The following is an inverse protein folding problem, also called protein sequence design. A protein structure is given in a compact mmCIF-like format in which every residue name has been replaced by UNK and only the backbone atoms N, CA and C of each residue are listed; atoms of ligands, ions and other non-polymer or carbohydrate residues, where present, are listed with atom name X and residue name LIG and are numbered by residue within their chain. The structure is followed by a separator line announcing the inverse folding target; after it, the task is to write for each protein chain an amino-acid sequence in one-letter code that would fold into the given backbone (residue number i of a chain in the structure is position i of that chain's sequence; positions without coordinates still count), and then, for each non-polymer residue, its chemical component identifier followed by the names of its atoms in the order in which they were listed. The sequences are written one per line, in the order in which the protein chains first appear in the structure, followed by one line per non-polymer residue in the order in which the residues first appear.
data_IF_537436752681
#
_entry.id   IF_537436752681
#
_cell.length_a   1.000
_cell.length_b   1.000
_cell.length_c   1.000
_cell.angle_alpha   90.00
_cell.angle_beta   90.00
_cell.angle_gamma   90.00
#
_symmetry.space_group_name_H-M   'P 1'
#
loop_
_entity.id
_entity.type
_entity.pdbx_description
1 polymer ?
#
# COMPACT_ATOMS: atom_id res chain seq x y z
N UNK A 1 53.26 -7.50 1.22
CA UNK A 1 53.91 -8.13 2.47
C UNK A 1 55.23 -7.60 2.86
N UNK A 2 55.66 -6.31 2.19
CA UNK A 2 56.81 -5.36 2.54
C UNK A 2 56.75 -4.27 3.67
N UNK A 3 54.99 -4.09 3.79
CA UNK A 3 55.04 -2.87 5.20
C UNK A 3 54.72 -3.64 6.39
N UNK A 4 54.51 -4.97 6.81
CA UNK A 4 54.89 -5.24 7.92
C UNK A 4 56.09 -5.78 8.65
N UNK A 5 57.16 -5.54 7.62
CA UNK A 5 58.36 -5.63 7.61
C UNK A 5 59.47 -4.30 8.18
N UNK A 6 58.67 -3.17 8.15
CA UNK A 6 59.13 -2.02 7.96
C UNK A 6 58.88 -1.06 9.32
N UNK A 7 57.77 -1.34 9.66
CA UNK A 7 57.34 -1.00 11.11
C UNK A 7 57.96 -1.25 12.12
N UNK A 8 59.07 -0.62 12.34
CA UNK A 8 59.66 -0.69 13.97
C UNK A 8 59.18 -0.32 15.06
N UNK A 9 58.28 0.87 14.91
CA UNK A 9 57.50 1.42 16.06
C UNK A 9 56.01 1.48 16.41
N UNK A 10 55.57 1.95 16.93
CA UNK A 10 54.10 2.39 17.35
C UNK A 10 53.71 3.47 16.76
N UNK A 11 55.07 4.44 16.46
CA UNK A 11 54.81 6.02 15.93
C UNK A 11 54.90 5.97 14.54
N UNK A 12 55.65 4.93 13.73
CA UNK A 12 55.96 4.82 12.41
C UNK A 12 54.55 4.16 12.13
N UNK A 13 53.22 3.65 12.63
CA UNK A 13 52.05 3.45 12.60
C UNK A 13 51.24 4.14 12.67
N UNK A 14 51.51 5.03 13.80
CA UNK A 14 50.77 6.44 13.89
C UNK A 14 50.50 7.66 13.14
N UNK A 15 52.03 7.74 12.14
CA UNK A 15 52.36 8.59 11.21
C UNK A 15 51.56 7.83 10.04
N UNK A 16 51.72 6.87 9.83
CA UNK A 16 51.09 6.45 8.55
C UNK A 16 49.51 6.38 8.17
N UNK A 17 48.71 6.02 9.37
CA UNK A 17 47.53 6.44 9.56
C UNK A 17 47.24 7.67 9.95
N UNK A 18 48.07 8.79 10.13
CA UNK A 18 47.56 10.44 10.60
C UNK A 18 47.37 10.54 8.89
N UNK A 19 48.43 10.38 8.25
CA UNK A 19 48.60 10.85 6.75
C UNK A 19 48.02 10.20 5.88
N UNK A 20 47.78 9.28 5.79
CA UNK A 20 46.56 8.23 5.10
C UNK A 20 45.12 8.53 5.54
N UNK A 21 44.70 9.10 5.97
CA UNK A 21 43.62 9.21 7.20
C UNK A 21 43.35 10.99 6.62
N UNK A 22 44.56 11.76 5.95
CA UNK A 22 44.26 12.92 5.96
C UNK A 22 44.25 14.65 7.06
N UNK A 23 44.92 14.07 8.05
CA UNK A 23 45.55 14.58 9.28
C UNK A 23 46.63 14.85 8.99
N UNK A 24 46.96 16.23 8.46
CA UNK A 24 48.41 16.68 8.12
C UNK A 24 48.51 17.76 9.46
N UNK A 25 48.59 18.07 10.15
CA UNK A 25 48.70 18.79 11.46
C UNK A 25 49.31 17.68 12.00
N UNK A 26 48.73 16.60 12.42
CA UNK A 26 48.58 14.96 13.59
C UNK A 26 50.08 14.72 13.07
N UNK A 27 49.95 14.32 11.58
CA UNK A 27 51.45 13.88 10.78
C UNK A 27 52.57 14.54 10.57
N UNK A 28 52.50 16.18 10.45
CA UNK A 28 54.01 16.79 11.26
C UNK A 28 54.31 17.16 12.32
N UNK A 29 53.78 17.30 13.71
CA UNK A 29 53.89 16.42 14.81
C UNK A 29 54.69 15.02 15.15
N UNK A 30 54.12 14.49 14.35
CA UNK A 30 54.63 12.73 14.48
C UNK A 30 55.58 13.00 13.95
N UNK A 31 56.01 13.11 12.93
CA UNK A 31 57.48 13.51 11.71
C UNK A 31 58.79 14.18 12.38
N UNK A 32 58.01 15.08 13.76
CA UNK A 32 59.29 15.66 14.27
C UNK A 32 59.16 14.89 15.46
N UNK A 33 58.55 14.17 15.50
CA UNK A 33 59.33 13.33 16.41
C UNK A 33 60.29 12.00 16.61
N UNK A 34 60.75 11.64 15.18
CA UNK A 34 61.69 10.46 14.61
C UNK A 34 62.81 11.32 14.70
N UNK A 35 63.69 10.57 15.29
CA UNK A 35 65.54 11.01 15.77
C UNK A 35 66.22 10.77 14.49
N UNK A 36 66.97 11.62 14.64
CA UNK A 36 68.17 12.13 13.31
C UNK A 36 68.70 10.56 12.63
N UNK A 37 68.31 9.96 12.45
CA UNK A 37 68.70 8.45 11.39
C UNK A 37 67.58 7.60 10.90
N UNK A 38 66.44 7.55 11.53
CA UNK A 38 65.10 6.41 11.41
C UNK A 38 64.66 7.20 10.15
N UNK A 39 64.60 6.20 9.33
CA UNK A 39 63.66 6.26 8.17
C UNK A 39 62.51 6.61 8.28
N UNK A 40 61.88 7.96 7.85
CA UNK A 40 60.25 8.20 7.84
C UNK A 40 59.73 6.82 6.67
N UNK A 41 58.40 6.05 6.91
CA UNK A 41 58.05 5.00 5.99
C UNK A 41 57.30 5.95 5.04
N UNK A 42 57.69 5.34 3.15
CA UNK A 42 56.86 5.88 2.78
C UNK A 42 55.33 5.79 1.93
N UNK A 43 55.18 6.93 1.63
CA UNK A 43 53.64 7.40 1.64
C UNK A 43 53.13 6.60 0.24
N UNK A 44 51.81 5.49 0.34
CA UNK A 44 51.38 4.92 -0.79
C UNK A 44 50.19 5.62 -1.11
N UNK A 45 50.37 6.67 -2.70
CA UNK A 45 49.43 7.31 -2.83
C UNK A 45 47.80 6.56 -3.19
N UNK A 46 47.42 5.43 -3.24
CA UNK A 46 46.14 4.85 -3.46
C UNK A 46 45.89 4.08 -1.97
N UNK A 47 46.30 4.83 -0.84
CA UNK A 47 45.63 4.27 0.56
C UNK A 47 44.42 4.82 0.44
N UNK A 48 43.32 3.74 0.58
CA UNK A 48 41.88 4.43 0.62
C UNK A 48 41.49 3.60 2.20
N UNK A 49 40.82 4.45 2.81
CA UNK A 49 40.14 4.00 4.48
C UNK A 49 39.37 2.98 3.97
N UNK A 50 39.14 1.55 4.63
CA UNK A 50 38.45 0.68 4.39
C UNK A 50 37.54 0.58 5.49
N UNK A 51 36.17 1.68 5.45
CA UNK A 51 34.90 1.61 5.88
C UNK A 51 34.06 0.31 5.69
N UNK A 52 34.00 -0.03 6.70
CA UNK A 52 32.46 -1.39 6.52
C UNK A 52 31.21 -0.22 5.87
N UNK A 53 30.56 -0.39 4.95
CA UNK A 53 29.37 0.31 4.31
C UNK A 53 28.01 0.15 5.66
N UNK A 54 27.86 1.77 5.90
CA UNK A 54 26.82 1.77 7.35
C UNK A 54 25.57 0.80 6.52
N UNK A 55 25.38 0.36 7.57
CA UNK A 55 23.66 -0.67 7.14
C UNK A 55 22.41 0.41 6.35
N UNK A 56 22.03 -0.18 5.62
CA UNK A 56 20.44 0.68 5.36
C UNK A 56 20.02 1.13 6.27
N UNK A 57 19.50 0.09 7.70
CA UNK A 57 18.30 0.08 8.96
C UNK A 57 19.48 -0.79 9.90
N UNK A 58 19.82 0.05 11.34
CA UNK A 58 20.32 -0.19 12.40
C UNK A 58 19.49 -0.92 13.44
N UNK A 59 19.64 -1.69 13.40
CA UNK A 59 19.38 -2.52 14.44
C UNK A 59 19.58 -2.09 15.46
N UNK A 60 18.68 -1.37 16.72
CA UNK A 60 19.03 -0.68 17.98
C UNK A 60 18.80 -1.90 18.70
N UNK A 61 18.07 -2.98 18.86
CA UNK A 61 17.58 -4.13 19.31
C UNK A 61 18.59 -4.83 19.36
N UNK A 62 19.47 -5.37 20.65
CA UNK A 62 20.32 -6.36 21.25
C UNK A 62 19.38 -7.26 20.82
N UNK A 63 20.35 -8.37 20.60
CA UNK A 63 20.12 -9.95 19.85
C UNK A 63 19.90 -10.32 21.05
N UNK A 64 18.71 -11.24 21.44
CA UNK A 64 18.49 -11.78 22.33
C UNK A 64 19.30 -13.12 23.03
N UNK A 65 20.26 -11.93 24.24
CA UNK A 65 21.19 -12.97 25.09
C UNK A 65 20.48 -13.91 25.43
N UNK A 66 21.38 -15.15 25.07
CA UNK A 66 21.06 -16.42 25.65
C UNK A 66 20.73 -15.97 27.35
N UNK A 67 20.08 -16.03 27.88
CA UNK A 67 19.39 -16.70 28.93
C UNK A 67 20.14 -17.26 29.94
N UNK A 68 21.30 -16.79 30.40
CA UNK A 68 21.74 -17.85 31.17
C UNK A 68 21.66 -17.56 33.19
N UNK A 69 20.87 -18.67 33.06
CA UNK A 69 20.24 -18.92 34.58
C UNK A 69 21.01 -18.24 35.56
N UNK A 70 20.61 -17.15 36.16
CA UNK A 70 21.75 -16.61 37.35
C UNK A 70 21.44 -17.72 38.48
N UNK A 71 23.21 -17.11 38.60
CA UNK A 71 23.52 -18.62 39.66
C UNK A 71 22.95 -17.99 41.17
N UNK A 72 23.27 -18.49 42.24
CA UNK A 72 22.20 -18.50 43.86
C UNK A 72 22.88 -17.35 45.01
N UNK A 73 24.17 -17.05 43.96
CA UNK A 73 24.38 -15.88 45.13
C UNK A 73 24.93 -14.35 44.36
N UNK A 74 23.89 -14.45 43.68
CA UNK A 74 22.91 -12.84 43.57
C UNK A 74 22.64 -12.04 44.39
N UNK A 75 21.88 -12.54 45.26
CA UNK A 75 20.48 -12.64 45.86
C UNK A 75 20.58 -11.95 46.74
N UNK A 76 22.17 -11.31 47.36
CA UNK A 76 22.40 -10.79 48.78
C UNK A 76 22.42 -9.24 48.48
N UNK A 77 22.83 -8.31 47.92
CA UNK A 77 22.95 -7.13 47.69
C UNK A 77 21.82 -6.31 47.08
N UNK A 78 20.48 -6.68 46.61
CA UNK A 78 19.48 -5.87 46.03
C UNK A 78 17.95 -5.58 46.85
N UNK A 79 18.39 -5.65 48.27
CA UNK A 79 17.48 -5.43 48.91
C UNK A 79 17.52 -4.02 49.82
N UNK A 80 17.35 -2.91 49.03
CA UNK A 80 17.15 -1.38 49.65
C UNK A 80 16.68 -0.04 48.45
N UNK A 81 15.64 0.08 48.53
CA UNK A 81 14.71 0.90 47.87
C UNK A 81 14.40 1.02 46.33
N UNK A 82 13.74 1.04 46.15
CA UNK A 82 11.93 2.22 46.31
C UNK A 82 11.46 2.71 45.02
N UNK A 83 10.30 1.78 45.01
CA UNK A 83 9.13 2.95 44.10
C UNK A 83 9.48 3.52 42.73
N UNK A 84 8.77 3.79 41.69
CA UNK A 84 7.19 4.12 41.28
C UNK A 84 7.08 4.40 39.82
N UNK A 85 5.88 3.71 39.74
CA UNK A 85 5.12 3.95 38.43
C UNK A 85 5.43 2.56 37.06
N UNK A 86 4.27 2.59 36.35
CA UNK A 86 2.96 3.28 36.02
C UNK A 86 1.82 2.09 35.46
N UNK A 87 0.78 2.31 35.85
CA UNK A 87 -0.33 2.61 35.42
C UNK A 87 -0.67 2.07 34.19
N UNK A 88 -1.73 0.76 33.67
CA UNK A 88 -2.76 0.64 33.47
C UNK A 88 -3.11 0.83 32.02
N UNK A 89 -3.52 -0.63 31.31
CA UNK A 89 -3.83 -0.61 30.09
C UNK A 89 -5.24 -1.44 30.09
N UNK A 90 -6.32 0.10 29.24
CA UNK A 90 -6.94 -0.28 29.16
C UNK A 90 -7.96 1.33 29.37
N UNK A 91 -7.80 1.36 27.95
CA UNK A 91 -9.09 1.65 27.03
C UNK A 91 -8.27 2.02 25.53
N UNK A 92 -8.98 1.42 24.53
CA UNK A 92 -8.80 2.42 23.66
C UNK A 92 -10.02 1.92 22.67
N UNK A 93 -11.38 3.37 23.56
CA UNK A 93 -12.09 3.27 22.33
C UNK A 93 -11.96 4.22 21.44
N UNK A 94 -12.69 3.84 20.01
CA UNK A 94 -12.38 4.34 18.79
C UNK A 94 -13.40 5.46 18.95
N UNK A 95 -12.66 6.30 18.65
CA UNK A 95 -13.86 7.57 19.70
C UNK A 95 -14.10 8.39 17.62
N UNK A 96 -15.69 8.06 17.28
CA UNK A 96 -16.21 8.50 16.16
C UNK A 96 -16.38 9.74 16.03
N UNK A 97 -16.03 10.81 15.50
CA UNK A 97 -15.65 11.96 15.56
C UNK A 97 -14.74 12.26 14.69
N UNK A 98 -15.12 11.73 13.37
CA UNK A 98 -14.78 12.48 12.04
C UNK A 98 -15.84 12.98 11.21
N UNK A 99 -16.10 14.33 11.20
CA UNK A 99 -16.56 14.95 10.27
C UNK A 99 -15.84 14.30 8.74
N UNK A 100 -17.36 14.19 7.65
CA UNK A 100 -16.54 13.47 6.36
C UNK A 100 -16.33 15.38 5.89
N UNK A 101 -14.69 14.73 5.52
CA UNK A 101 -13.70 15.65 4.36
C UNK A 101 -14.48 16.02 3.62
N UNK A 102 -14.28 17.51 3.24
CA UNK A 102 -14.97 17.83 1.41
C UNK A 102 -14.87 16.97 0.43
N UNK A 103 -14.62 15.92 0.52
CA UNK A 103 -14.13 14.57 -0.69
C UNK A 103 -15.51 14.46 -0.65
N UNK A 104 -16.36 14.01 -0.14
CA UNK A 104 -18.09 13.29 -0.30
C UNK A 104 -19.27 14.80 -0.69
N UNK A 105 -18.90 15.75 -0.38
CA UNK A 105 -19.99 16.45 -0.06
C UNK A 105 -19.65 18.05 -1.18
N UNK A 106 -18.75 18.48 -1.82
CA UNK A 106 -18.56 20.06 -2.25
C UNK A 106 -19.16 19.90 -3.40
N UNK A 107 -19.75 18.75 -4.35
CA UNK A 107 -20.58 18.71 -5.20
C UNK A 107 -22.47 19.07 -4.95
N UNK A 108 -22.35 18.75 -3.91
CA UNK A 108 -23.89 18.90 -3.23
C UNK A 108 -23.87 20.01 -2.95
N UNK A 109 -23.80 21.19 -3.26
CA UNK A 109 -24.17 22.23 -2.59
C UNK A 109 -25.52 22.32 -1.81
N UNK A 110 -25.59 22.90 -0.03
CA UNK A 110 -26.68 23.04 -0.02
C UNK A 110 -27.60 24.06 -0.28
N UNK A 111 -28.70 23.84 -0.66
CA UNK A 111 -29.39 24.61 -1.36
C UNK A 111 -29.83 26.08 -1.19
N UNK A 112 -28.72 26.71 -2.03
CA UNK A 112 -29.22 28.12 -2.01
C UNK A 112 -29.04 28.24 -3.71
N UNK A 113 -30.21 29.06 -3.41
CA UNK A 113 -30.59 29.99 -4.82
C UNK A 113 -30.37 30.85 -5.17
N UNK A 114 -29.98 31.14 -7.00
CA UNK A 114 -30.17 32.23 -7.76
C UNK A 114 -28.38 33.19 -7.58
N UNK A 115 -27.37 33.50 -8.65
CA UNK A 115 -27.86 34.08 -10.06
C UNK A 115 -26.55 34.30 -11.04
N UNK A 116 -26.11 33.81 -11.74
CA UNK A 116 -25.01 34.40 -12.57
C UNK A 116 -23.97 35.05 -12.65
N UNK A 117 -22.97 34.73 -13.74
CA UNK A 117 -21.61 35.87 -14.09
C UNK A 117 -20.43 34.94 -14.76
N UNK A 118 -19.91 34.93 -15.77
CA UNK A 118 -18.74 35.67 -16.86
C UNK A 118 -17.65 35.01 -16.96
N UNK A 119 -17.11 34.67 -18.53
CA UNK A 119 -16.17 34.06 -19.03
C UNK A 119 -14.47 34.25 -19.05
N UNK A 120 -13.88 33.87 -19.42
CA UNK A 120 -12.19 34.26 -19.89
C UNK A 120 -11.35 32.80 -20.53
N UNK A 121 -10.69 32.70 -21.48
CA UNK A 121 -9.36 31.96 -21.87
C UNK A 121 -8.30 32.45 -21.29
N UNK A 122 -7.23 31.81 -21.59
CA UNK A 122 -6.85 30.67 -22.09
C UNK A 122 -5.10 30.67 -22.22
N UNK A 123 -4.64 29.61 -22.47
CA UNK A 123 -2.77 29.42 -23.10
C UNK A 123 -2.12 28.34 -22.92
N UNK A 124 -1.73 27.46 -23.49
CA UNK A 124 -0.38 27.06 -23.87
C UNK A 124 1.14 27.00 -23.29
N UNK A 125 1.84 26.00 -23.35
CA UNK A 125 2.26 25.40 -24.35
C UNK A 125 3.93 24.16 -23.38
N UNK A 126 4.27 22.89 -24.12
CA UNK A 126 4.98 22.07 -24.09
C UNK A 126 5.58 21.60 -23.14
N UNK A 127 6.32 20.49 -22.70
CA UNK A 127 6.86 19.53 -24.08
C UNK A 127 8.31 19.05 -23.32
N UNK A 128 8.66 17.96 -23.25
CA UNK A 128 10.03 17.50 -23.36
C UNK A 128 9.81 15.90 -22.90
N UNK A 129 10.82 15.11 -24.25
CA UNK A 129 10.75 13.56 -23.96
C UNK A 129 12.15 13.35 -23.21
N UNK A 130 12.41 12.11 -22.74
CA UNK A 130 13.72 11.85 -22.70
C UNK A 130 13.36 9.98 -22.28
N UNK A 131 14.17 9.99 -23.63
CA UNK A 131 14.97 8.40 -23.35
C UNK A 131 15.82 8.13 -22.18
N UNK A 132 16.07 6.44 -22.07
CA UNK A 132 17.33 6.14 -20.98
C UNK A 132 16.50 4.35 -20.66
N UNK A 133 17.47 3.74 -21.39
CA UNK A 133 17.87 2.68 -21.00
C UNK A 133 17.57 1.32 -20.56
N UNK A 134 17.56 0.49 -21.34
CA UNK A 134 17.04 -0.95 -20.85
C UNK A 134 18.12 -1.35 -20.30
N UNK A 135 17.49 -2.55 -19.34
CA UNK A 135 18.19 -3.85 -18.67
C UNK A 135 17.67 -5.12 -19.76
N UNK A 136 19.01 -5.10 -20.36
CA UNK A 136 19.40 -6.38 -20.99
C UNK A 136 19.69 -7.37 -19.86
N UNK A 137 18.66 -8.19 -19.89
CA UNK A 137 18.96 -10.01 -18.80
C UNK A 137 18.93 -10.87 -19.93
N UNK A 138 20.12 -11.42 -20.12
CA UNK A 138 19.96 -12.87 -21.00
C UNK A 138 19.43 -13.52 -20.56
N UNK A 139 18.33 -13.62 -21.68
CA UNK A 139 17.37 -14.56 -22.01
C UNK A 139 17.79 -16.35 -21.56
N UNK A 140 18.50 -16.53 -20.69
CA UNK A 140 19.02 -18.21 -20.87
C UNK A 140 18.19 -18.91 -19.88
N UNK A 141 16.77 -19.21 -20.09
CA UNK A 141 16.20 -20.39 -19.62
C UNK A 141 14.99 -20.17 -17.97
N UNK A 142 14.53 -19.20 -18.41
CA UNK A 142 13.50 -19.08 -17.32
C UNK A 142 12.47 -19.73 -17.77
N UNK A 143 11.92 -20.91 -17.30
CA UNK A 143 11.00 -21.65 -18.17
C UNK A 143 10.08 -20.64 -16.84
N UNK A 144 9.13 -20.00 -17.06
CA UNK A 144 8.22 -18.98 -16.09
C UNK A 144 7.60 -20.28 -15.73
N UNK A 145 7.44 -20.00 -14.39
CA UNK A 145 5.99 -20.87 -13.78
C UNK A 145 4.88 -20.68 -14.26
N UNK A 146 3.56 -21.51 -14.52
CA UNK A 146 2.73 -21.54 -15.02
C UNK A 146 1.98 -20.42 -14.19
N UNK A 147 1.54 -18.89 -15.18
CA UNK A 147 1.67 -17.66 -14.40
C UNK A 147 0.04 -18.52 -13.14
N UNK A 148 0.56 -18.05 -12.27
CA UNK A 148 -0.28 -17.74 -10.84
C UNK A 148 -1.50 -17.24 -10.69
N UNK A 149 -1.34 -15.64 -11.12
CA UNK A 149 -2.01 -14.47 -10.80
C UNK A 149 -2.19 -13.26 -12.41
N UNK A 150 -2.06 -14.06 -13.11
CA UNK A 150 -1.98 -13.68 -14.76
C UNK A 150 -1.21 -11.99 -14.25
N UNK A 151 -0.11 -12.16 -13.52
CA UNK A 151 0.96 -10.60 -14.01
C UNK A 151 1.69 -10.61 -15.42
N UNK A 152 0.85 -9.49 -15.74
CA UNK A 152 1.88 -9.23 -17.54
C UNK A 152 2.48 -7.41 -17.18
N UNK A 153 2.24 -6.81 -16.04
CA UNK A 153 2.97 -5.80 -15.97
C UNK A 153 3.54 -5.38 -14.28
N UNK A 154 4.66 -5.10 -14.50
CA UNK A 154 5.34 -5.55 -13.34
C UNK A 154 6.00 -3.86 -12.84
N UNK A 155 5.50 -2.62 -13.05
CA UNK A 155 6.03 -1.19 -12.96
C UNK A 155 5.28 -1.19 -11.57
N UNK A 156 4.05 -1.32 -11.40
CA UNK A 156 3.65 -1.33 -10.08
C UNK A 156 4.21 -2.27 -8.54
N UNK A 157 4.73 -3.55 -9.08
CA UNK A 157 5.49 -4.13 -8.46
C UNK A 157 6.80 -3.95 -7.72
N UNK A 158 7.41 -3.04 -8.63
CA UNK A 158 8.70 -2.39 -8.61
C UNK A 158 9.67 -1.60 -6.63
N UNK A 159 8.46 -1.01 -6.71
CA UNK A 159 8.83 -1.15 -5.11
C UNK A 159 8.15 -2.23 -3.72
N UNK A 160 7.41 -3.12 -4.32
CA UNK A 160 7.34 -4.19 -3.39
C UNK A 160 8.53 -4.96 -3.40
N UNK A 161 9.09 -5.50 -5.31
CA UNK A 161 10.32 -6.17 -5.09
C UNK A 161 11.41 -5.31 -4.33
N UNK A 162 11.55 -4.62 -4.82
CA UNK A 162 12.96 -3.40 -3.85
C UNK A 162 12.61 -3.79 -2.40
N UNK A 163 11.69 -3.81 -1.29
CA UNK A 163 11.33 -3.61 -0.15
C UNK A 163 11.57 -5.05 0.03
N UNK A 164 10.82 -6.08 -0.48
CA UNK A 164 11.23 -7.03 -0.07
C UNK A 164 12.52 -7.92 -0.53
N UNK A 165 13.28 -7.68 -1.23
CA UNK A 165 14.98 -7.80 -1.91
C UNK A 165 15.93 -7.66 -0.58
N UNK A 166 15.60 -5.92 -0.22
CA UNK A 166 16.08 -4.95 1.27
C UNK A 166 15.86 -6.35 2.31
N UNK A 167 15.11 -6.59 2.35
CA UNK A 167 14.65 -7.60 3.95
C UNK A 167 15.39 -8.77 3.79
N UNK A 168 15.80 -9.46 2.59
CA UNK A 168 15.76 -11.04 2.49
C UNK A 168 16.97 -11.52 2.98
N UNK A 169 18.12 -10.92 3.32
CA UNK A 169 19.36 -10.90 3.93
C UNK A 169 19.95 -9.78 5.26
N UNK A 170 20.37 -10.54 6.02
CA UNK A 170 21.04 -9.66 7.20
C UNK A 170 22.92 -9.47 6.74
N UNK A 171 23.79 -8.52 6.99
CA UNK A 171 24.99 -8.44 7.25
C UNK A 171 25.88 -8.64 8.07
N UNK A 172 27.08 -9.02 8.40
CA UNK A 172 27.70 -8.82 9.91
C UNK A 172 28.96 -8.96 9.38
N UNK A 173 29.95 -8.34 10.47
CA UNK A 173 31.14 -8.36 9.49
C UNK A 173 31.99 -9.35 10.79
N UNK A 174 32.98 -10.43 9.78
CA UNK A 174 33.49 -10.94 10.15
C UNK A 174 35.04 -10.71 11.14
N UNK A 175 35.75 -10.15 10.62
CA UNK A 175 37.00 -9.83 10.65
C UNK A 175 36.66 -8.12 10.46
N UNK A 176 37.69 -7.27 11.09
CA UNK A 176 37.83 -5.95 10.80
C UNK A 176 38.40 -5.73 9.46
N UNK A 177 38.13 -4.83 8.33
CA UNK A 177 38.46 -4.34 7.02
C UNK A 177 38.58 -5.24 6.14
N UNK A 178 37.79 -6.24 6.17
CA UNK A 178 37.30 -7.74 5.20
C UNK A 178 35.60 -7.08 5.40
N UNK A 179 35.32 -7.56 3.63
CA UNK A 179 34.21 -7.69 3.13
C UNK A 179 32.92 -8.14 4.39
N UNK A 180 31.94 -7.35 4.37
CA UNK A 180 31.06 -8.42 5.22
C UNK A 180 30.43 -9.74 4.51
N UNK A 181 30.30 -10.39 5.79
CA UNK A 181 29.44 -11.47 5.37
C UNK A 181 27.55 -11.41 5.61
N UNK A 182 27.09 -12.46 4.63
CA UNK A 182 25.80 -12.28 4.30
C UNK A 182 25.42 -13.86 5.32
N UNK A 183 24.11 -13.09 6.18
CA UNK A 183 23.64 -14.22 6.78
C UNK A 183 22.08 -14.55 6.21
N UNK A 184 21.55 -15.58 6.16
CA UNK A 184 20.22 -15.96 5.61
C UNK A 184 18.82 -16.47 6.44
N UNK A 185 18.32 -15.32 7.32
CA UNK A 185 17.50 -15.43 8.16
C UNK A 185 16.26 -16.79 7.46
N UNK A 186 16.03 -18.00 8.28
CA UNK A 186 15.10 -18.96 7.60
C UNK A 186 14.04 -19.08 8.70
N UNK A 187 12.49 -19.39 8.09
CA UNK A 187 11.41 -19.19 9.37
C UNK A 187 11.68 -20.48 9.70
N UNK A 188 11.86 -21.59 9.21
CA UNK A 188 12.28 -22.64 9.50
C UNK A 188 13.37 -23.17 10.15
N UNK A 189 13.99 -22.06 10.69
CA UNK A 189 15.52 -22.02 11.40
C UNK A 189 16.01 -23.42 12.02
N UNK A 190 15.06 -24.03 13.59
CA UNK A 190 15.41 -24.94 13.99
C UNK A 190 15.61 -26.05 13.52
N UNK A 191 14.99 -26.95 11.98
CA UNK A 191 14.95 -27.66 10.82
C UNK A 191 15.48 -27.70 9.71
N UNK A 192 15.76 -26.77 9.45
CA UNK A 192 16.73 -26.02 7.71
C UNK A 192 17.71 -26.95 7.73
N UNK A 193 18.44 -27.22 8.74
CA UNK A 193 19.82 -27.93 8.45
C UNK A 193 20.40 -26.84 7.60
N UNK A 194 21.26 -27.60 6.24
CA UNK A 194 22.13 -26.81 5.10
C UNK A 194 21.31 -26.64 4.18
N UNK A 195 20.37 -27.46 3.91
CA UNK A 195 19.56 -27.51 2.62
C UNK A 195 17.85 -27.40 2.48
N UNK A 196 16.83 -27.54 3.42
CA UNK A 196 15.88 -27.03 3.73
C UNK A 196 15.82 -25.79 4.07
N UNK A 197 16.42 -25.29 4.62
CA UNK A 197 15.77 -23.63 4.89
C UNK A 197 14.75 -22.94 3.86
N UNK A 198 14.02 -22.55 4.64
CA UNK A 198 13.08 -21.43 3.43
C UNK A 198 13.58 -19.57 3.94
N UNK A 199 12.91 -19.21 3.64
CA UNK A 199 13.28 -17.76 3.73
C UNK A 199 12.04 -17.01 5.02
N UNK A 200 12.84 -16.62 5.50
CA UNK A 200 12.27 -15.54 6.63
C UNK A 200 10.77 -14.98 6.49
N UNK A 201 9.82 -14.72 7.21
CA UNK A 201 8.51 -14.48 6.45
C UNK A 201 8.19 -12.52 6.96
N UNK A 202 8.68 -11.71 6.12
CA UNK A 202 8.27 -10.36 6.51
C UNK A 202 7.45 -8.81 6.21
N UNK A 203 6.20 -9.83 5.73
CA UNK A 203 5.04 -9.69 5.39
C UNK A 203 3.91 -10.69 5.88
N UNK A 204 3.08 -10.00 6.78
CA UNK A 204 2.26 -11.07 7.71
C UNK A 204 0.69 -10.58 7.36
N UNK A 205 -0.16 -11.17 7.37
CA UNK A 205 -1.49 -11.01 7.05
C UNK A 205 -2.16 -9.84 7.74
N UNK A 206 -1.93 -9.47 8.95
CA UNK A 206 -2.23 -8.64 10.02
C UNK A 206 -1.18 -7.03 9.87
N UNK A 207 -0.39 -7.25 9.04
CA UNK A 207 -0.31 -5.95 8.65
C UNK A 207 -0.91 -5.20 7.56
N UNK A 208 -0.90 -5.90 6.63
CA UNK A 208 -2.26 -5.76 5.17
C UNK A 208 -3.40 -5.13 6.08
N UNK A 209 -4.24 -6.03 7.11
CA UNK A 209 -5.35 -5.58 7.85
C UNK A 209 -5.29 -3.88 8.61
N UNK A 210 -3.86 -3.96 8.86
CA UNK A 210 -3.45 -2.51 9.62
C UNK A 210 -3.61 -1.19 8.61
N UNK A 211 -2.76 -1.43 7.49
CA UNK A 211 -2.94 -0.48 6.23
C UNK A 211 -4.14 -0.28 5.31
N UNK A 212 -5.17 -1.40 5.92
CA UNK A 212 -6.39 -1.61 5.16
C UNK A 212 -7.12 -0.19 6.24
N UNK A 213 -6.83 -0.10 7.47
CA UNK A 213 -7.58 0.72 8.16
C UNK A 213 -7.35 2.27 7.72
N UNK A 214 -5.97 2.48 7.80
CA UNK A 214 -5.68 3.82 7.38
C UNK A 214 -6.03 3.62 5.66
N UNK A 215 -6.59 3.08 4.67
CA UNK A 215 -7.19 2.92 3.47
C UNK A 215 -8.61 4.05 3.41
N UNK A 216 -9.50 2.98 4.75
CA UNK A 216 -10.35 3.26 4.94
C UNK A 216 -10.80 4.84 5.71
N UNK A 217 -9.60 5.09 6.61
CA UNK A 217 -9.70 6.58 7.16
C UNK A 217 -9.57 7.64 5.95
N UNK A 218 -8.35 7.59 4.73
CA UNK A 218 -8.38 8.13 3.61
C UNK A 218 -9.51 8.34 2.95
N UNK A 219 -10.82 7.11 2.75
CA UNK A 219 -11.71 7.12 2.09
C UNK A 219 -12.75 7.75 2.69
N UNK A 220 -12.97 7.96 4.10
CA UNK A 220 -13.61 8.65 5.40
C UNK A 220 -13.51 10.16 4.69
N UNK A 221 -12.05 10.26 4.61
CA UNK A 221 -11.85 12.10 4.28
C UNK A 221 -11.56 12.53 3.47
N UNK A 222 -12.23 11.46 2.36
CA UNK A 222 -12.19 12.13 0.72
C UNK A 222 -10.93 12.09 -0.22
N UNK A 223 -10.04 11.70 0.62
CA UNK A 223 -9.10 11.50 -0.58
C UNK A 223 -8.74 10.14 -1.37
N UNK A 224 -9.58 10.13 -2.69
CA UNK A 224 -9.95 9.23 -3.09
C UNK A 224 -8.70 8.54 -3.81
N UNK A 225 -8.24 9.17 -4.67
CA UNK A 225 -7.03 9.10 -5.29
C UNK A 225 -5.72 8.43 -4.13
N UNK A 226 -5.28 8.86 -3.33
CA UNK A 226 -4.43 8.55 -2.07
C UNK A 226 -5.15 6.83 -1.59
N UNK A 227 -6.62 7.01 -1.13
CA UNK A 227 -6.69 5.38 -0.97
C UNK A 227 -7.02 4.52 -1.58
N UNK A 228 -7.20 4.88 -3.08
CA UNK A 228 -6.92 3.97 -4.21
C UNK A 228 -5.66 3.18 -4.20
N UNK A 229 -4.68 3.97 -4.42
CA UNK A 229 -3.04 3.29 -4.23
C UNK A 229 -2.84 2.39 -3.21
N UNK A 230 -3.32 2.46 -1.56
CA UNK A 230 -3.17 2.55 -0.86
C UNK A 230 -4.35 1.11 -0.58
N UNK A 231 -5.13 0.85 -1.18
CA UNK A 231 -5.92 -0.63 -1.40
C UNK A 231 -4.98 -1.21 -2.58
N UNK A 232 -4.40 -0.42 -3.87
CA UNK A 232 -3.85 -1.39 -4.59
C UNK A 232 -2.68 -2.02 -4.12
N UNK A 233 -1.98 -1.29 -3.57
CA UNK A 233 -0.90 -1.93 -2.57
C UNK A 233 -0.93 -2.68 -2.01
N UNK A 234 -2.05 -2.80 -1.00
CA UNK A 234 -2.65 -4.12 -0.64
C UNK A 234 -2.69 -5.05 -1.39
N UNK A 235 -3.47 -4.86 -2.03
CA UNK A 235 -3.97 -5.88 -3.33
C UNK A 235 -2.51 -6.58 -3.70
N UNK A 236 -1.76 -6.07 -4.37
CA UNK A 236 -0.72 -6.57 -4.67
C UNK A 236 0.33 -7.23 -4.14
N UNK A 237 0.56 -6.83 -2.73
CA UNK A 237 1.40 -7.25 -1.43
C UNK A 237 0.71 -8.83 -0.97
N UNK A 238 -0.60 -9.03 -1.11
CA UNK A 238 -1.19 -10.44 -0.96
C UNK A 238 -0.66 -11.41 -1.66
N UNK A 239 -0.34 -11.16 -2.91
CA UNK A 239 0.47 -12.47 -3.57
C UNK A 239 1.94 -12.63 -2.68
N UNK A 240 2.18 -11.83 -2.24
CA UNK A 240 3.66 -11.82 -1.62
C UNK A 240 3.29 -11.98 -0.01
N UNK A 241 2.45 -12.58 0.20
CA UNK A 241 2.20 -13.57 1.81
C UNK A 241 2.67 -14.98 1.88
N UNK A 242 3.06 -15.39 2.49
CA UNK A 242 2.92 -16.52 3.61
C UNK A 242 2.25 -17.14 4.73
N UNK A 243 1.20 -17.84 4.69
CA UNK A 243 -0.01 -18.11 5.08
C UNK A 243 0.16 -19.64 5.52
N UNK A 244 0.00 -19.94 7.04
CA UNK A 244 -0.03 -21.82 7.60
C UNK A 244 -1.21 -22.50 7.33
N UNK A 245 -2.59 -21.36 7.66
CA UNK A 245 -3.83 -22.02 7.28
C UNK A 245 -4.65 -21.71 6.66
N UNK A 246 -5.47 -22.54 6.10
CA UNK A 246 -7.20 -22.69 5.19
C UNK A 246 -7.87 -21.18 5.39
N UNK A 247 -8.15 -20.99 7.13
CA UNK A 247 -8.66 -19.95 7.33
C UNK A 247 -7.80 -18.39 6.39
N UNK A 248 -6.24 -18.72 6.85
CA UNK A 248 -5.62 -17.05 6.25
C UNK A 248 -6.19 -17.10 5.05
N UNK A 249 -5.91 -17.93 4.23
CA UNK A 249 -5.72 -17.96 2.65
C UNK A 249 -7.39 -17.58 2.63
N UNK A 250 -8.45 -17.97 3.20
CA UNK A 250 -9.74 -17.05 3.02
C UNK A 250 -9.90 -15.80 3.30
N UNK A 251 -9.24 -15.52 4.57
CA UNK A 251 -8.96 -14.16 4.76
C UNK A 251 -8.28 -13.07 3.97
N UNK A 252 -7.42 -13.71 2.97
CA UNK A 252 -6.84 -13.00 2.27
C UNK A 252 -7.42 -12.71 1.00
N UNK A 253 -8.23 -14.07 0.67
CA UNK A 253 -9.44 -13.88 -0.23
C UNK A 253 -10.40 -12.29 -0.42
N UNK A 254 -10.82 -12.85 0.58
CA UNK A 254 -11.48 -11.61 1.49
C UNK A 254 -11.01 -10.21 1.18
N UNK A 255 -10.12 -10.66 1.52
CA UNK A 255 -9.42 -8.77 1.59
C UNK A 255 -8.85 -8.48 0.13
N UNK A 256 -8.54 -9.64 -1.03
CA UNK A 256 -8.60 -8.96 -2.11
C UNK A 256 -9.89 -8.42 -2.72
N UNK A 257 -10.96 -9.01 -2.24
CA UNK A 257 -12.34 -8.71 -2.90
C UNK A 257 -12.73 -7.17 -2.08
N UNK A 258 -12.47 -7.22 -0.73
CA UNK A 258 -12.92 -5.73 -0.22
C UNK A 258 -11.59 -4.55 -1.33
N UNK A 259 -10.36 -4.68 -1.36
CA UNK A 259 -9.99 -4.16 -1.98
C UNK A 259 -10.07 -3.28 -3.40
N UNK A 260 -10.66 -4.71 -4.21
CA UNK A 260 -11.35 -4.92 -5.12
C UNK A 260 -12.84 -3.89 -5.43
N UNK A 261 -13.17 -3.86 -4.46
CA UNK A 261 -14.66 -3.08 -4.05
C UNK A 261 -14.68 -1.76 -3.87
N UNK A 262 -13.99 -1.04 -3.10
CA UNK A 262 -13.39 -0.01 -3.25
C UNK A 262 -12.84 0.44 -4.54
N UNK A 263 -11.61 -0.04 -5.16
CA UNK A 263 -10.84 0.54 -6.25
C UNK A 263 -12.24 0.83 -7.14
N UNK A 264 -12.50 -0.30 -7.28
CA UNK A 264 -13.84 0.26 -8.49
C UNK A 264 -14.61 1.11 -8.24
N UNK A 265 -15.42 0.79 -6.99
CA UNK A 265 -16.42 2.30 -6.48
C UNK A 265 -15.65 3.26 -6.56
N UNK A 266 -14.54 3.49 -5.70
CA UNK A 266 -13.62 5.10 -5.89
C UNK A 266 -13.11 5.64 -7.12
N UNK A 267 -12.64 4.84 -7.82
CA UNK A 267 -12.24 5.02 -9.42
C UNK A 267 -13.35 5.47 -10.12
N UNK A 268 -14.61 4.94 -10.17
CA UNK A 268 -15.93 5.28 -10.46
C UNK A 268 -16.33 6.98 -9.97
N UNK A 269 -16.17 6.93 -8.89
CA UNK A 269 -16.92 7.89 -8.23
C UNK A 269 -15.62 9.45 -8.76
N UNK A 270 -14.23 9.06 -8.48
CA UNK A 270 -13.35 9.94 -9.34
C UNK A 270 -13.79 10.37 -10.56
N UNK A 271 -13.95 9.42 -11.62
CA UNK A 271 -14.99 9.61 -12.88
C UNK A 271 -16.03 10.06 -13.02
N UNK A 272 -16.88 10.01 -11.97
CA UNK A 272 -18.34 10.71 -12.15
C UNK A 272 -18.10 12.32 -11.80
N UNK A 273 -17.13 12.43 -11.04
CA UNK A 273 -16.62 14.18 -10.66
C UNK A 273 -16.15 14.78 -11.71
N UNK A 274 -15.13 14.35 -12.96
CA UNK A 274 -14.99 14.38 -13.78
C UNK A 274 -15.26 14.79 -14.54
N UNK A 275 -16.71 14.16 -15.31
CA UNK A 275 -17.84 14.37 -16.03
C UNK A 275 -18.44 15.58 -16.04
N UNK A 276 -18.64 16.38 -17.54
CA UNK A 276 -19.29 17.90 -17.21
C UNK A 276 -21.08 17.12 -17.04
N UNK A 277 -21.65 18.74 -16.70
CA UNK A 277 -23.05 18.07 -16.02
C UNK A 277 -23.59 19.23 -17.07
N UNK A 278 -23.41 19.81 -18.02
CA UNK A 278 -24.11 20.64 -18.81
C UNK A 278 -25.25 20.23 -19.69
N UNK A 279 -25.29 18.60 -20.07
CA UNK A 279 -26.74 18.16 -20.65
C UNK A 279 -27.42 17.44 -20.03
N UNK A 280 -28.56 17.16 -20.38
CA UNK A 280 -29.41 16.21 -19.57
C UNK A 280 -28.88 14.78 -19.56
N UNK A 281 -28.53 14.10 -20.86
CA UNK A 281 -27.72 13.12 -21.00
C UNK A 281 -26.92 12.58 -20.31
N UNK A 282 -25.81 14.08 -19.93
CA UNK A 282 -24.67 13.98 -19.14
C UNK A 282 -25.21 13.61 -17.38
N UNK A 283 -26.15 14.41 -16.81
CA UNK A 283 -26.65 14.12 -15.83
C UNK A 283 -27.00 13.21 -15.28
N UNK A 284 -28.00 12.56 -16.52
CA UNK A 284 -28.36 11.08 -16.15
C UNK A 284 -27.26 10.12 -16.05
N UNK A 285 -26.57 10.49 -16.98
CA UNK A 285 -24.90 9.36 -16.87
C UNK A 285 -24.36 9.83 -15.61
N UNK A 286 -24.32 11.01 -14.82
CA UNK A 286 -23.29 11.25 -13.29
C UNK A 286 -25.07 10.38 -12.66
N UNK A 287 -25.86 10.24 -12.84
CA UNK A 287 -26.98 9.50 -11.45
C UNK A 287 -26.76 8.05 -11.88
N UNK A 288 -26.77 7.64 -12.90
CA UNK A 288 -25.97 6.27 -13.15
C UNK A 288 -24.83 5.66 -12.47
N UNK A 289 -23.84 6.72 -12.65
CA UNK A 289 -22.84 6.05 -12.39
C UNK A 289 -23.04 6.06 -10.87
N UNK A 290 -23.90 7.33 -9.78
CA UNK A 290 -23.88 7.43 -8.69
C UNK A 290 -24.83 6.16 -7.85
N UNK A 291 -25.60 5.84 -8.71
CA UNK A 291 -26.51 4.59 -8.61
C UNK A 291 -25.54 3.28 -8.37
N UNK A 292 -24.82 2.71 -9.20
CA UNK A 292 -23.87 1.82 -9.25
C UNK A 292 -22.93 1.52 -8.03
N UNK A 293 -22.30 2.88 -7.81
CA UNK A 293 -21.83 2.93 -6.68
C UNK A 293 -22.49 2.32 -5.46
N UNK A 294 -23.85 2.74 -5.31
CA UNK A 294 -24.54 2.30 -4.26
C UNK A 294 -24.69 0.56 -3.78
N UNK A 295 -24.35 0.08 -5.14
CA UNK A 295 -23.99 -1.51 -5.04
C UNK A 295 -22.68 -2.06 -4.89
N UNK A 296 -21.96 -1.39 -4.41
CA UNK A 296 -20.18 -1.53 -4.16
C UNK A 296 -20.59 -2.16 -2.60
N UNK A 297 -19.90 -2.95 -2.48
CA UNK A 297 -20.17 -4.12 -1.09
C UNK A 297 -18.63 -3.27 0.10
N UNK A 298 -19.12 -1.85 0.50
CA UNK A 298 -18.73 -1.07 1.28
C UNK A 298 -18.92 -1.20 2.95
N UNK A 299 -18.13 -0.60 3.64
CA UNK A 299 -18.71 -0.81 4.87
C UNK A 299 -19.63 0.71 5.52
N UNK A 300 -20.19 0.08 6.53
CA UNK A 300 -21.72 0.66 6.17
C UNK A 300 -21.19 2.42 6.15
N UNK A 301 -20.33 2.61 6.76
CA UNK A 301 -20.07 3.95 7.19
C UNK A 301 -19.81 4.57 5.75
N UNK A 302 -19.24 4.08 4.62
CA UNK A 302 -19.10 4.52 3.57
C UNK A 302 -19.95 4.39 2.68
N UNK A 303 -21.35 3.19 2.68
CA UNK A 303 -21.96 2.81 1.94
C UNK A 303 -23.38 4.22 2.24
N UNK A 304 -23.23 4.52 3.44
CA UNK A 304 -24.12 5.80 4.14
C UNK A 304 -24.05 6.83 2.77
N UNK A 305 -22.26 7.56 2.86
CA UNK A 305 -21.93 8.55 2.33
C UNK A 305 -22.02 8.28 0.68
N UNK A 306 -22.30 7.06 0.54
CA UNK A 306 -22.28 6.96 -1.22
C UNK A 306 -23.91 6.90 -1.72
N UNK A 307 -24.60 6.41 -1.01
CA UNK A 307 -26.20 6.61 -0.89
C UNK A 307 -26.68 8.13 -0.32
N UNK A 308 -26.38 8.77 0.29
CA UNK A 308 -26.57 10.45 0.36
C UNK A 308 -26.23 10.88 -0.55
N UNK A 309 -24.98 10.83 -0.97
CA UNK A 309 -24.93 11.53 -2.50
C UNK A 309 -25.47 11.27 -3.33
N UNK A 310 -26.05 9.77 -3.97
CA UNK A 310 -27.05 9.28 -4.75
C UNK A 310 -28.18 9.99 -4.87
N UNK A 311 -29.09 9.78 -3.38
CA UNK A 311 -30.14 10.33 -2.99
C UNK A 311 -30.10 11.93 -3.83
N UNK A 312 -29.34 12.72 -3.39
CA UNK A 312 -29.39 14.43 -3.49
C UNK A 312 -29.35 14.26 -4.90
N UNK A 313 -28.34 13.51 -6.16
CA UNK A 313 -28.07 13.91 -7.37
C UNK A 313 -29.72 13.20 -7.84
N UNK A 314 -30.65 12.28 -7.48
CA UNK A 314 -31.83 11.79 -7.99
C UNK A 314 -32.64 12.54 -7.70
N UNK A 315 -32.71 13.20 -6.68
CA UNK A 315 -33.74 14.00 -6.49
C UNK A 315 -33.69 15.45 -7.19
N UNK A 316 -32.32 16.24 -7.54
CA UNK A 316 -32.42 17.40 -8.68
C UNK A 316 -32.58 16.37 -9.74
N UNK A 317 -32.64 15.25 -10.38
CA UNK A 317 -32.77 14.88 -11.31
C UNK A 317 -34.60 14.74 -11.53
N UNK A 318 -34.82 14.68 -10.60
CA UNK A 318 -36.66 14.62 -10.40
C UNK A 318 -37.46 13.04 -10.37
N UNK A 319 -36.11 12.20 -10.04
CA UNK A 319 -36.51 10.66 -10.05
C UNK A 319 -36.93 10.45 -8.62
N UNK A 320 -38.20 10.61 -8.04
CA UNK A 320 -38.72 10.26 -6.61
C UNK A 320 -38.65 8.96 -6.82
N UNK A 321 -39.06 8.26 -7.31
CA UNK A 321 -39.76 7.39 -7.24
C UNK A 321 -38.21 6.07 -6.34
N UNK A 322 -37.02 6.66 -7.45
CA UNK A 322 -35.87 5.79 -7.23
C UNK A 322 -35.19 6.41 -5.90
N UNK A 323 -35.13 7.67 -6.03
CA UNK A 323 -34.83 8.50 -4.82
C UNK A 323 -35.05 8.10 -3.18
N UNK A 324 -36.43 7.44 -3.83
CA UNK A 324 -37.15 7.29 -2.30
C UNK A 324 -36.37 5.73 -1.68
N UNK A 325 -36.19 5.28 -3.03
CA UNK A 325 -35.84 3.76 -2.65
C UNK A 325 -34.12 3.96 -1.78
N UNK A 326 -33.63 5.08 -2.26
CA UNK A 326 -32.05 5.05 -2.10
C UNK A 326 -32.34 5.61 -0.51
N UNK A 327 -33.19 6.21 -0.19
CA UNK A 327 -33.30 7.11 1.30
C UNK A 327 -34.18 6.20 2.00
N UNK A 328 -34.75 5.19 1.82
CA UNK A 328 -35.34 3.84 2.83
C UNK A 328 -33.75 3.16 3.13
N UNK A 329 -32.93 2.67 1.85
CA UNK A 329 -31.90 1.97 2.11
C UNK A 329 -30.73 2.57 3.11
N UNK A 330 -31.07 3.88 2.97
CA UNK A 330 -29.99 4.70 3.58
C UNK A 330 -30.25 4.85 4.86
N UNK A 331 -31.56 4.79 5.44
CA UNK A 331 -32.22 4.59 6.86
C UNK A 331 -31.94 3.43 7.47
N UNK A 332 -31.88 2.51 7.00
CA UNK A 332 -31.49 0.82 7.18
C UNK A 332 -30.56 1.01 8.09
N UNK A 333 -29.37 1.74 7.70
CA UNK A 333 -28.04 1.19 7.73
C UNK A 333 -27.59 2.15 9.30
N UNK A 334 -28.83 3.04 9.28
CA UNK A 334 -28.65 3.64 11.07
C UNK A 334 -27.35 4.72 10.98
N UNK A 335 -27.83 5.72 9.97
CA UNK A 335 -26.73 7.22 9.85
C UNK A 335 -26.82 7.62 11.02
N UNK A 336 -26.56 9.07 11.57
CA UNK A 336 -26.04 10.02 12.07
C UNK A 336 -27.27 10.99 12.52
N UNK A 337 -28.16 11.11 13.51
CA UNK A 337 -29.10 11.99 13.55
C UNK A 337 -29.26 12.64 12.65
N UNK A 338 -28.47 13.58 12.49
CA UNK A 338 -28.91 14.68 11.33
C UNK A 338 -28.95 14.27 9.94
N UNK A 339 -28.11 13.23 9.87
CA UNK A 339 -28.46 12.51 8.31
C UNK A 339 -29.95 11.87 8.35
N UNK A 340 -30.34 11.23 9.36
CA UNK A 340 -31.57 10.36 9.47
C UNK A 340 -32.36 11.81 9.43
N UNK A 341 -32.78 12.85 9.90
CA UNK A 341 -33.80 13.40 9.31
C UNK A 341 -33.41 14.50 8.43
N UNK A 342 -32.60 14.88 7.76
CA UNK A 342 -32.53 15.12 6.61
C UNK A 342 -33.12 14.41 5.29
N UNK A 343 -32.80 13.18 5.72
CA UNK A 343 -33.19 11.85 5.03
C UNK A 343 -34.50 11.62 4.70
N UNK A 344 -35.54 11.77 6.15
CA UNK A 344 -36.80 11.46 6.44
C UNK A 344 -37.44 12.61 6.03
N UNK A 345 -37.16 13.86 5.31
CA UNK A 345 -37.70 14.82 4.81
C UNK A 345 -37.67 15.09 3.27
N UNK A 346 -36.72 14.15 2.51
CA UNK A 346 -36.30 14.33 1.50
C UNK A 346 -37.31 13.30 0.83
N UNK A 347 -37.25 12.16 1.42
CA UNK A 347 -38.11 11.04 1.33
C UNK A 347 -39.20 10.86 1.55
N UNK A 348 -39.70 12.07 2.25
CA UNK A 348 -41.37 12.59 2.61
C UNK A 348 -41.60 13.68 1.28
N UNK A 349 -40.50 14.27 1.06
CA UNK A 349 -40.46 14.90 -0.62
C UNK A 349 -41.19 13.89 -1.71
N UNK A 350 -40.15 13.03 -1.89
CA UNK A 350 -40.48 11.57 -2.83
C UNK A 350 -41.69 11.15 -2.88
N UNK A 351 -42.22 11.00 -1.61
CA UNK A 351 -43.13 10.27 -1.44
C UNK A 351 -44.81 11.28 -2.06
N UNK A 352 -44.70 12.19 -1.74
CA UNK A 352 -45.63 12.70 -2.43
C UNK A 352 -45.83 13.38 -3.99
N UNK A 353 -45.02 13.01 -4.69
CA UNK A 353 -44.74 12.36 -5.99
C UNK A 353 -43.82 11.65 -6.58
N UNK A 354 -44.22 10.45 -6.62
CA UNK A 354 -43.81 9.42 -6.16
C UNK A 354 -43.78 8.73 -8.24
N UNK A 355 -43.26 9.69 -9.07
CA UNK A 355 -42.59 9.21 -10.31
C UNK A 355 -41.14 9.65 -10.73
N UNK A 356 -40.72 8.72 -11.39
CA UNK A 356 -39.35 8.86 -11.99
C UNK A 356 -39.88 9.91 -13.33
N UNK A 357 -38.68 10.86 -13.44
CA UNK A 357 -38.87 11.89 -14.51
C UNK A 357 -38.07 11.11 -16.26
N UNK A 358 -37.01 10.37 -16.08
CA UNK A 358 -36.24 10.03 -16.77
C UNK A 358 -36.12 8.83 -16.83
N UNK A 359 -36.39 7.70 -18.07
CA UNK A 359 -35.36 6.74 -17.56
C UNK A 359 -33.78 6.40 -17.87
N UNK A 360 -33.01 5.90 -16.83
CA UNK A 360 -31.94 5.64 -16.47
C UNK A 360 -31.60 4.11 -16.79
N UNK A 361 -30.37 3.81 -17.22
CA UNK A 361 -29.58 2.79 -17.27
C UNK A 361 -29.46 1.76 -15.82
N UNK A 362 -30.17 1.74 -15.19
CA UNK A 362 -30.22 1.31 -13.71
C UNK A 362 -31.53 0.60 -12.97
N UNK A 363 -31.15 -0.99 -12.88
CA UNK A 363 -31.92 -1.54 -12.58
C UNK A 363 -31.96 -1.92 -11.04
N UNK A 364 -32.70 -1.57 -10.14
CA UNK A 364 -32.57 -1.72 -8.54
C UNK A 364 -32.72 -3.35 -7.93
N UNK A 365 -33.50 -3.93 -9.44
CA UNK A 365 -33.86 -4.87 -8.62
C UNK A 365 -33.39 -6.64 -9.23
N UNK A 366 -32.42 -6.12 -10.66
CA UNK A 366 -31.14 -7.10 -10.87
C UNK A 366 -30.30 -7.24 -10.66
N UNK A 367 -29.73 -7.89 -9.69
CA UNK A 367 -28.28 -8.11 -9.41
C UNK A 367 -27.11 -8.04 -10.78
N UNK A 368 -26.07 -6.94 -10.84
CA UNK A 368 -25.06 -6.75 -11.74
C UNK A 368 -23.62 -6.64 -11.08
N UNK A 369 -22.50 -6.94 -12.06
CA UNK A 369 -21.22 -6.51 -11.96
C UNK A 369 -20.86 -5.60 -12.49
N UNK A 370 -20.12 -4.79 -12.00
CA UNK A 370 -19.62 -3.15 -12.17
C UNK A 370 -18.85 -3.45 -13.67
N UNK A 371 -18.47 -3.19 -14.65
CA UNK A 371 -17.28 -2.95 -15.27
C UNK A 371 -16.45 -2.26 -15.18
N UNK A 372 -15.27 -2.51 -14.41
CA UNK A 372 -14.06 -1.63 -14.27
C UNK A 372 -13.67 -0.78 -14.85
N UNK A 373 -13.81 -0.79 -15.98
CA UNK A 373 -13.37 -0.04 -17.29
C UNK A 373 -14.29 1.10 -18.00
N UNK A 374 -15.26 0.63 -18.44
CA UNK A 374 -16.40 1.46 -18.84
C UNK A 374 -17.45 2.15 -17.66
N UNK A 375 -17.72 1.73 -16.74
CA UNK A 375 -18.48 1.89 -15.30
C UNK A 375 -19.79 1.80 -16.12
N UNK A 376 -20.03 0.30 -17.01
CA UNK A 376 -21.25 0.04 -17.13
C UNK A 376 -22.05 -1.12 -16.35
N UNK A 377 -22.64 -1.57 -16.15
CA UNK A 377 -23.66 -2.59 -15.25
C UNK A 377 -23.64 -3.85 -16.20
N UNK A 378 -23.49 -5.12 -15.93
CA UNK A 378 -23.29 -6.34 -16.43
C UNK A 378 -24.35 -7.38 -15.85
N UNK A 379 -25.46 -7.10 -16.19
CA UNK A 379 -26.46 -7.54 -15.60
C UNK A 379 -25.75 -9.50 -15.75
N UNK A 380 -26.59 -10.08 -14.17
CA UNK A 380 -26.74 -11.75 -14.80
C UNK A 380 -27.08 -12.30 -16.53
N UNK A 381 -26.18 -13.37 -16.66
CA UNK A 381 -26.16 -13.92 -17.81
C UNK A 381 -25.81 -12.94 -18.52
N UNK A 382 -24.97 -12.12 -18.94
CA UNK A 382 -24.65 -11.64 -19.79
C UNK A 382 -22.69 -11.76 -19.76
N UNK A 383 -22.10 -11.80 -20.82
CA UNK A 383 -20.62 -12.72 -20.92
C UNK A 383 -20.22 -11.64 -19.76
N UNK A 384 -18.90 -11.74 -19.36
CA UNK A 384 -18.02 -11.80 -18.11
C UNK A 384 -16.92 -11.92 -18.15
N UNK A 385 -15.67 -10.90 -18.23
CA UNK A 385 -14.60 -11.60 -18.15
C UNK A 385 -14.12 -10.96 -16.61
N UNK A 386 -12.92 -11.38 -16.03
CA UNK A 386 -12.72 -11.07 -14.75
C UNK A 386 -11.15 -11.42 -14.49
N UNK A 387 -10.83 -10.42 -13.92
CA UNK A 387 -9.04 -10.28 -13.36
C UNK A 387 -8.81 -11.41 -12.65
N UNK A 388 -7.70 -12.49 -13.32
CA UNK A 388 -7.37 -13.45 -12.26
C UNK A 388 -7.04 -13.20 -10.75
N UNK A 389 -6.61 -12.07 -10.64
CA UNK A 389 -6.01 -12.17 -9.06
C UNK A 389 -7.29 -10.88 -8.49
N UNK A 390 -7.61 -10.13 -8.96
CA UNK A 390 -8.65 -8.85 -8.02
C UNK A 390 -10.27 -9.54 -7.70
N UNK A 391 -10.54 -10.49 -9.37
CA UNK A 391 -11.86 -10.88 -9.43
C UNK A 391 -12.77 -9.65 -10.12
N UNK A 392 -11.74 -8.41 -10.83
CA UNK A 392 -12.35 -7.41 -10.69
C UNK A 392 -13.23 -7.98 -12.22
N UNK A 393 -14.50 -7.63 -12.24
CA UNK A 393 -15.44 -7.84 -13.66
C UNK A 393 -15.51 -6.55 -15.09
N UNK A 394 -15.05 -7.45 -16.33
CA UNK A 394 -14.94 -6.37 -17.39
C UNK A 394 -16.07 -7.04 -18.72
N UNK A 395 -16.32 -6.18 -19.69
CA UNK A 395 -17.06 -6.77 -20.57
C UNK A 395 -16.37 -7.26 -21.50
N UNK A 396 -16.50 -8.25 -22.08
CA UNK A 396 -15.65 -8.99 -23.09
C UNK A 396 -14.31 -7.99 -24.28
N UNK A 397 -14.78 -6.66 -24.34
CA UNK A 397 -14.17 -5.77 -25.17
C UNK A 397 -12.45 -5.94 -24.48
N UNK A 398 -12.57 -6.00 -23.54
CA UNK A 398 -11.63 -5.26 -22.46
C UNK A 398 -10.54 -6.60 -22.15
N UNK A 399 -10.88 -7.87 -22.83
CA UNK A 399 -10.35 -9.35 -22.76
C UNK A 399 -8.22 -8.95 -23.23
N UNK A 400 -7.61 -9.46 -22.66
CA UNK A 400 -6.49 -9.48 -23.26
C UNK A 400 -5.89 -7.70 -22.56
N UNK A 401 -6.64 -6.76 -22.56
CA UNK A 401 -6.21 -5.25 -21.81
C UNK A 401 -5.59 -5.72 -20.50
N UNK A 402 -4.52 -4.75 -19.98
CA UNK A 402 -3.96 -4.75 -18.46
C UNK A 402 -5.52 -4.45 -18.04
N UNK A 403 -5.21 -5.00 -16.93
CA UNK A 403 -6.68 -4.41 -15.47
C UNK A 403 -6.69 -3.11 -15.10
N UNK A 404 -7.52 -2.38 -15.51
CA UNK A 404 -7.62 -0.98 -14.03
C UNK A 404 -7.74 -1.03 -12.83
N UNK A 405 -7.63 -2.04 -12.40
CA UNK A 405 -7.91 -1.46 -10.57
C UNK A 405 -6.72 -2.32 -10.01
N UNK A 406 -6.19 -3.56 -10.79
CA UNK A 406 -4.76 -4.34 -10.28
C UNK A 406 -3.38 -3.23 -10.69
N UNK A 407 -3.38 -2.75 -12.22
CA UNK A 407 -2.81 -1.75 -12.98
C UNK A 407 -1.61 -3.47 -13.32
N UNK A 408 -1.36 -4.28 -13.10
CA UNK A 408 -0.52 -5.27 -13.21
C UNK A 408 -0.98 -6.84 -13.89
N UNK A 409 -2.35 -6.94 -13.94
CA UNK A 409 -2.99 -7.96 -14.65
C UNK A 409 -3.28 -7.83 -15.81
N UNK A 410 -3.21 -9.27 -16.66
CA UNK A 410 -4.92 -9.57 -17.78
C UNK A 410 -5.85 -10.23 -17.87
N UNK A 411 -6.34 -9.06 -18.62
CA UNK A 411 -7.85 -9.37 -18.40
C UNK A 411 -8.30 -10.49 -18.67
N UNK A 412 -8.98 -11.36 -18.38
CA UNK A 412 -9.16 -13.15 -18.80
C UNK A 412 -8.48 -14.16 -19.01
N UNK A 413 -6.97 -13.88 -19.01
CA UNK A 413 -6.39 -14.70 -18.39
C UNK A 413 -6.13 -16.00 -17.65
N UNK A 414 -5.93 -16.92 -18.06
CA UNK A 414 -6.25 -18.25 -17.47
C UNK A 414 -4.70 -18.40 -16.67
N UNK A 415 -5.29 -18.85 -15.56
CA UNK A 415 -4.05 -18.76 -14.42
C UNK A 415 -4.54 -19.83 -13.08
N UNK A 416 -3.44 -20.44 -12.85
CA UNK A 416 -3.27 -21.54 -11.81
C UNK A 416 -4.38 -20.86 -10.62
N UNK A 417 -4.32 -19.87 -10.23
CA UNK A 417 -4.75 -18.63 -9.25
C UNK A 417 -4.01 -18.62 -8.06
N UNK A 418 -4.42 -17.78 -6.99
CA UNK A 418 -3.59 -17.43 -5.93
C UNK A 418 -3.13 -18.76 -5.02
N UNK A 419 -1.83 -18.89 -4.67
CA UNK A 419 -0.80 -19.76 -3.86
C UNK A 419 0.15 -18.84 -2.98
N UNK A 420 -0.16 -18.93 -1.86
CA UNK A 420 0.14 -17.95 -0.53
C UNK A 420 0.58 -18.68 0.21
N UNK A 421 0.30 -20.08 0.21
CA UNK A 421 0.59 -21.08 1.52
C UNK A 421 0.91 -22.87 0.84
N UNK A 422 1.83 -23.01 1.50
CA UNK A 422 2.55 -24.53 1.07
C UNK A 422 1.06 -25.33 1.37
N UNK A 423 -0.13 -25.29 2.25
CA UNK A 423 -1.06 -26.30 1.64
C UNK A 423 -1.42 -26.38 0.11
N UNK A 424 -1.76 -25.63 -0.66
CA UNK A 424 -2.11 -25.16 -1.86
C UNK A 424 -1.34 -26.54 -2.92
N UNK A 425 0.06 -26.63 -2.12
CA UNK A 425 0.91 -27.48 -3.13
C UNK A 425 0.62 -28.86 -3.14
N UNK A 426 -0.26 -29.64 -2.46
CA UNK A 426 -0.65 -30.70 -2.38
C UNK A 426 -1.01 -31.69 -3.32
#
# INVERSE_FOLDING_TARGET
MDIICSITTSESLAYLTAATHGLEDEAEELKETFGEGERVPDLYPNASLLQPPVPITQQESNWPLLTVSKGFFEGAMAARGGKQSALDASALAVDDDVGAGGGWGDDADELVLDEDGGFGEGLDEEGIAADGGGWDVDDDDLELPPDLIGVVEFEEYKQLFLQTYSRARTCYLGLPSLSPLFGYPHRNWKDAGARSGTPAVGLKLSNLVQQLQIAYQLTTAGKFSDACNKFRAIMLSVPLLVVDSKQEIAEAQQLLEICREYIVGLSMENTRKELPKSNLDEQKRVCEMAAYFTHCNLQPIHLILTLRTALNLFFKLKNYKTAASFARRLLELGPKPDIAQQTRKILAACEKNPTDAHELKYDQHNPFDICAASYVPIYRGKPVVKCPLSGACYLPEFKGQVCRVSKATEIGKDCLGLRISPIQFR
#
